data_IF_642448344925
#
_entry.id   IF_642448344925
#
_cell.length_a   1.000
_cell.length_b   1.000
_cell.length_c   1.000
_cell.angle_alpha   90.00
_cell.angle_beta   90.00
_cell.angle_gamma   90.00
#
_symmetry.space_group_name_H-M   'P 1'
#
loop_
_entity.id
_entity.type
_entity.pdbx_description
1 polymer ?
#
# COMPACT_ATOMS: atom_id res chain seq x y z
N UNK A 1 10.43 -8.14 -1.79
CA UNK A 1 9.83 -6.98 -1.72
C UNK A 1 10.88 -5.65 -0.64
N UNK A 2 10.81 -4.79 -1.56
CA UNK A 2 11.74 -3.32 -0.51
C UNK A 2 10.60 -2.10 -0.45
N UNK A 3 10.49 -1.96 0.96
CA UNK A 3 9.65 -0.87 1.37
C UNK A 3 9.70 0.82 0.86
N UNK A 4 11.62 0.77 0.54
CA UNK A 4 12.41 2.08 0.60
C UNK A 4 12.11 2.39 -1.11
N UNK A 5 11.87 1.54 -1.75
CA UNK A 5 11.57 2.18 -3.14
C UNK A 5 9.87 2.84 -2.95
N UNK A 6 9.34 2.54 -2.09
CA UNK A 6 8.09 3.39 -1.92
C UNK A 6 8.10 5.00 -1.34
N UNK A 7 7.29 5.50 -2.16
CA UNK A 7 7.66 6.86 -1.73
C UNK A 7 5.89 7.25 -1.10
N UNK A 8 5.58 7.35 0.18
CA UNK A 8 4.76 7.75 1.14
C UNK A 8 4.35 9.20 1.23
N UNK A 9 3.39 9.73 1.12
CA UNK A 9 2.51 10.80 1.38
C UNK A 9 0.99 10.72 1.97
N UNK A 10 1.17 11.81 2.27
CA UNK A 10 -0.36 12.15 3.42
C UNK A 10 -0.61 13.44 3.27
N UNK A 11 -1.75 13.66 2.75
CA UNK A 11 -2.38 15.39 2.18
C UNK A 11 -3.35 15.17 3.17
N UNK A 12 -3.65 16.72 3.60
CA UNK A 12 -4.70 17.27 4.38
C UNK A 12 -5.92 18.62 4.05
N UNK A 13 -7.21 18.05 4.00
CA UNK A 13 -8.40 19.16 3.97
C UNK A 13 -8.91 19.19 5.05
N UNK A 14 -8.77 20.32 5.72
CA UNK A 14 -10.00 20.78 6.62
C UNK A 14 -11.07 21.24 6.63
N UNK A 15 -12.39 20.75 6.72
CA UNK A 15 -13.57 21.48 6.69
C UNK A 15 -14.50 21.99 7.56
N UNK A 16 -13.48 22.84 8.85
CA UNK A 16 -14.04 23.37 9.91
C UNK A 16 -14.83 22.29 10.84
N UNK A 17 -14.62 21.30 11.41
CA UNK A 17 -15.09 20.46 12.13
C UNK A 17 -14.28 18.87 11.84
N UNK A 18 -13.68 18.96 11.15
CA UNK A 18 -13.45 17.23 10.39
C UNK A 18 -12.20 17.74 9.53
N UNK A 19 -11.47 16.77 9.42
CA UNK A 19 -10.54 16.40 8.47
C UNK A 19 -10.02 15.50 8.05
N UNK A 20 -10.29 15.46 6.72
CA UNK A 20 -9.68 14.66 5.89
C UNK A 20 -8.44 14.36 5.30
N UNK A 21 -7.98 13.50 5.19
CA UNK A 21 -6.59 13.37 4.92
C UNK A 21 -7.10 11.81 3.61
N UNK A 22 -5.75 12.17 2.52
CA UNK A 22 -5.90 11.16 1.62
C UNK A 22 -4.19 10.89 1.84
N UNK A 23 -3.73 9.82 1.61
CA UNK A 23 -2.61 8.90 2.04
C UNK A 23 -2.52 8.11 0.81
N UNK A 24 -1.41 8.06 0.53
CA UNK A 24 -1.01 7.60 -1.06
C UNK A 24 0.84 7.39 -0.73
N UNK A 25 0.51 6.05 -1.71
CA UNK A 25 1.94 5.73 -1.56
C UNK A 25 2.33 4.86 -3.28
N UNK A 26 3.35 5.14 -3.70
CA UNK A 26 4.06 4.81 -5.10
C UNK A 26 5.15 4.35 -4.93
N UNK A 27 5.28 3.04 -6.41
CA UNK A 27 6.35 2.81 -6.74
C UNK A 27 6.87 3.23 -8.12
N UNK A 28 7.78 3.85 -8.32
CA UNK A 28 8.11 4.14 -9.51
C UNK A 28 8.46 3.41 -10.89
N UNK A 29 9.10 2.55 -10.05
CA UNK A 29 9.94 1.71 -11.04
C UNK A 29 8.86 -0.04 -11.28
N UNK A 30 7.84 -0.03 -10.25
CA UNK A 30 6.43 -1.08 -10.37
C UNK A 30 5.49 -0.20 -11.46
N UNK A 31 5.35 1.06 -11.39
CA UNK A 31 4.01 1.78 -11.64
C UNK A 31 3.21 1.63 -10.79
N UNK A 32 3.11 1.00 -9.47
CA UNK A 32 1.58 0.54 -8.76
C UNK A 32 1.72 1.99 -7.76
N UNK A 33 0.77 1.62 -7.44
CA UNK A 33 -0.36 3.06 -6.53
C UNK A 33 -1.06 2.34 -5.55
N UNK A 34 -1.36 3.06 -4.28
CA UNK A 34 -1.87 2.67 -3.25
C UNK A 34 -2.49 3.70 -2.23
N UNK A 35 -3.76 4.04 -2.28
CA UNK A 35 -4.13 4.81 -1.54
C UNK A 35 -5.50 4.73 -0.85
N UNK A 36 -5.75 5.84 0.30
CA UNK A 36 -6.41 5.74 1.17
C UNK A 36 -6.81 6.70 1.81
N UNK A 37 -8.11 6.77 1.78
CA UNK A 37 -8.99 7.97 2.79
C UNK A 37 -9.40 7.79 4.10
N UNK A 38 -8.73 9.29 5.02
CA UNK A 38 -9.54 8.81 6.23
C UNK A 38 -10.02 9.99 6.83
N UNK A 39 -11.48 9.61 7.45
CA UNK A 39 -11.57 10.94 8.27
C UNK A 39 -10.62 10.69 9.48
N UNK A 40 -10.13 11.64 10.39
CA UNK A 40 -9.25 11.73 12.03
C UNK A 40 -9.59 13.33 12.06
N UNK A 41 -9.24 13.06 13.21
CA UNK A 41 -8.58 14.59 13.71
C UNK A 41 -7.12 14.67 14.11
N UNK A 42 -6.49 13.24 14.21
CA UNK A 42 -5.27 13.26 14.21
C UNK A 42 -4.34 12.94 12.89
N UNK A 43 -3.32 13.69 12.66
CA UNK A 43 -2.59 13.43 11.44
C UNK A 43 -1.18 12.61 11.43
N UNK A 44 -0.73 12.36 13.12
CA UNK A 44 -0.01 11.21 12.99
C UNK A 44 -0.48 9.80 13.25
N UNK A 45 -2.03 9.76 13.75
CA UNK A 45 -2.65 8.75 13.90
C UNK A 45 -3.26 8.15 12.90
N UNK A 46 -3.36 8.66 11.15
CA UNK A 46 -3.78 8.78 10.20
C UNK A 46 -2.17 7.98 9.52
N UNK A 47 -1.02 8.99 9.82
CA UNK A 47 -0.21 8.64 8.91
C UNK A 47 0.40 7.34 9.72
N UNK A 48 0.41 6.79 10.74
CA UNK A 48 0.77 6.21 11.25
C UNK A 48 0.21 4.69 10.79
N UNK A 49 -1.29 4.70 10.59
CA UNK A 49 -2.41 3.65 9.96
C UNK A 49 -2.60 3.55 8.62
N UNK A 50 -2.15 4.61 8.09
CA UNK A 50 -1.65 4.25 6.32
C UNK A 50 -0.35 3.46 6.17
N UNK A 51 0.52 3.84 6.80
CA UNK A 51 1.98 3.22 6.74
C UNK A 51 1.50 1.36 7.12
N UNK A 52 0.57 1.35 8.22
CA UNK A 52 0.60 -0.47 8.42
C UNK A 52 -0.14 -1.25 7.43
N UNK A 53 -1.36 -0.23 6.65
CA UNK A 53 -2.22 -0.93 5.61
C UNK A 53 -1.50 -0.86 4.79
N UNK A 54 -0.28 -0.25 3.99
CA UNK A 54 0.99 -0.61 2.87
C UNK A 54 1.69 -1.31 3.24
N UNK A 55 2.20 -1.64 4.48
CA UNK A 55 2.71 -2.82 4.61
C UNK A 55 2.08 -4.26 4.92
N UNK A 56 0.81 -3.96 5.02
CA UNK A 56 -0.13 -4.91 4.72
C UNK A 56 -0.44 -5.28 3.52
N UNK A 57 -0.67 -4.35 2.49
CA UNK A 57 -0.83 -4.77 1.50
C UNK A 57 -0.07 -5.30 0.18
N UNK A 58 1.26 -4.55 0.66
CA UNK A 58 2.40 -5.05 -0.04
C UNK A 58 2.49 -6.48 0.70
N UNK A 59 2.41 -6.71 1.64
CA UNK A 59 3.02 -8.29 1.86
C UNK A 59 2.41 -9.22 1.29
N UNK A 60 0.81 -8.66 0.95
CA UNK A 60 -0.29 -9.69 0.33
C UNK A 60 0.29 -10.03 -0.58
N UNK A 61 0.66 -8.67 -1.75
CA UNK A 61 1.25 -8.95 -2.67
C UNK A 61 2.10 -9.97 -2.89
N UNK A 62 3.50 -9.74 -2.05
CA UNK A 62 4.22 -10.89 -2.16
C UNK A 62 3.73 -11.86 -1.91
N UNK A 63 2.80 -12.38 -1.43
CA UNK A 63 2.75 -13.61 -0.91
C UNK A 63 1.86 -14.47 -2.51
N UNK A 64 0.57 -13.23 -2.95
CA UNK A 64 0.15 -13.70 -3.91
C UNK A 64 1.10 -13.87 -5.69
N UNK A 65 2.03 -13.14 -5.63
CA UNK A 65 3.25 -13.73 -6.86
C UNK A 65 3.82 -14.60 -6.60
N UNK A 66 4.35 -14.79 -5.58
CA UNK A 66 5.12 -16.08 -4.85
C UNK A 66 4.13 -17.58 -4.90
N UNK A 67 2.78 -17.30 -4.57
CA UNK A 67 1.95 -18.38 -4.93
C UNK A 67 2.09 -18.95 -6.36
N UNK A 68 1.72 -17.62 -7.39
CA UNK A 68 1.62 -17.75 -8.83
C UNK A 68 2.44 -18.36 -9.22
N UNK A 69 4.29 -18.11 -8.81
CA UNK A 69 5.24 -18.72 -9.50
C UNK A 69 5.63 -19.79 -9.41
N UNK A 70 5.09 -20.54 -7.93
CA UNK A 70 4.84 -22.16 -7.25
C UNK A 70 3.76 -22.61 -8.49
N UNK A 71 2.34 -21.87 -8.92
CA UNK A 71 1.47 -22.71 -9.83
C UNK A 71 2.26 -22.93 -10.91
N UNK A 72 2.74 -21.92 -11.73
CA UNK A 72 3.40 -21.95 -12.89
C UNK A 72 4.15 -22.60 -13.16
N UNK A 73 5.43 -23.14 -12.28
CA UNK A 73 6.36 -23.64 -11.95
C UNK A 73 6.29 -25.46 -11.67
N UNK A 74 4.72 -25.35 -11.49
CA UNK A 74 4.10 -26.99 -11.66
C UNK A 74 3.69 -27.28 -12.58
N UNK A 75 3.02 -26.33 -13.56
CA UNK A 75 2.52 -26.58 -14.45
C UNK A 75 3.48 -26.87 -15.70
N UNK A 76 4.55 -26.13 -15.63
CA UNK A 76 5.47 -26.37 -16.80
C UNK A 76 6.41 -27.75 -16.76
N UNK A 77 6.56 -28.52 -15.22
CA UNK A 77 7.05 -29.04 -15.05
C UNK A 77 6.10 -31.03 -15.34
N UNK A 78 4.85 -30.30 -15.52
CA UNK A 78 3.94 -31.74 -15.94
C UNK A 78 3.67 -31.31 -17.62
N UNK A 79 4.19 -30.76 -18.57
CA UNK A 79 3.98 -30.65 -20.17
C UNK A 79 5.25 -31.26 -20.30
#
# INVERSE_FOLDING_TARGET
MNLEEWQTRVDSIDLGGIRLYHAYASNEKTRQVIEGDMEDTDEEFVRARFQQQLIGTLMQMDMEESMRVKDEAKDEERR
#
